data_IF_192040472599
#
_entry.id   IF_192040472599
#
_cell.length_a   1.000
_cell.length_b   1.000
_cell.length_c   1.000
_cell.angle_alpha   90.00
_cell.angle_beta   90.00
_cell.angle_gamma   90.00
#
_symmetry.space_group_name_H-M   'P 1'
#
loop_
_entity.id
_entity.type
_entity.pdbx_description
1 polymer ?
#
# COMPACT_ATOMS: atom_id res chain seq x y z
N UNK A 1 4.33 -2.45 8.37
CA UNK A 1 5.37 -1.28 7.06
C UNK A 1 4.92 -0.12 6.83
N UNK A 2 3.80 0.36 7.30
CA UNK A 2 3.05 1.60 7.41
C UNK A 2 2.76 2.13 8.50
N UNK A 3 3.40 3.48 8.66
CA UNK A 3 3.43 4.12 9.87
C UNK A 3 2.25 5.13 10.04
N UNK A 4 1.91 5.82 8.78
CA UNK A 4 1.42 6.79 8.88
C UNK A 4 0.50 6.85 7.54
N UNK A 5 -0.44 7.54 7.30
CA UNK A 5 -1.60 7.67 5.95
C UNK A 5 -1.14 8.59 5.06
N UNK A 6 -0.04 9.30 5.66
CA UNK A 6 0.92 10.18 4.71
C UNK A 6 1.70 9.70 3.79
N UNK A 7 2.54 8.13 4.05
CA UNK A 7 3.37 7.75 3.50
C UNK A 7 2.47 6.96 2.48
N UNK A 8 1.09 6.79 2.33
CA UNK A 8 0.35 6.01 1.32
C UNK A 8 -0.25 6.77 0.61
N UNK A 9 -0.73 8.18 0.87
CA UNK A 9 -0.74 9.47 0.05
C UNK A 9 0.21 10.02 -1.08
N UNK A 10 1.41 10.34 -0.52
CA UNK A 10 2.57 10.12 -1.48
C UNK A 10 2.89 8.95 -1.82
N UNK A 11 2.80 8.00 -2.05
CA UNK A 11 3.48 6.60 -2.94
C UNK A 11 2.03 6.74 -3.89
N UNK A 12 0.80 7.07 -3.40
CA UNK A 12 -0.41 6.99 -4.61
C UNK A 12 0.04 8.39 -5.19
N UNK A 13 0.54 9.17 -4.95
CA UNK A 13 0.74 10.77 -5.77
C UNK A 13 1.86 10.11 -6.41
N UNK A 14 2.48 9.55 -6.43
CA UNK A 14 3.71 9.45 -7.31
C UNK A 14 3.74 8.08 -7.94
N UNK A 15 2.96 7.36 -7.85
CA UNK A 15 2.22 6.36 -8.85
C UNK A 15 1.05 6.99 -9.83
N UNK A 16 0.31 8.05 -9.43
CA UNK A 16 -0.95 9.08 -10.38
C UNK A 16 0.19 9.84 -11.19
N UNK A 17 1.70 10.05 -10.58
CA UNK A 17 2.26 11.28 -11.46
C UNK A 17 2.99 10.14 -12.73
N UNK A 18 3.42 9.05 -12.13
CA UNK A 18 4.12 8.04 -13.03
C UNK A 18 3.11 7.49 -14.15
N UNK A 19 1.68 7.35 -14.01
CA UNK A 19 0.96 6.93 -14.76
C UNK A 19 0.57 8.24 -15.89
N UNK A 20 0.34 9.65 -15.48
CA UNK A 20 0.06 10.75 -16.14
C UNK A 20 1.59 10.40 -17.15
N UNK A 21 2.55 10.39 -16.84
CA UNK A 21 3.83 11.06 -17.47
C UNK A 21 4.16 9.48 -18.56
N UNK A 22 3.32 8.16 -18.78
CA UNK A 22 2.79 7.27 -19.28
C UNK A 22 4.66 6.17 -18.70
N UNK A 23 5.24 6.96 -17.35
CA UNK A 23 6.21 5.94 -17.08
C UNK A 23 6.37 5.49 -15.82
N UNK A 24 5.24 4.70 -15.79
CA UNK A 24 5.23 3.10 -14.96
C UNK A 24 6.26 2.51 -14.90
N UNK A 25 6.91 2.28 -13.71
CA UNK A 25 7.95 1.19 -14.03
C UNK A 25 7.28 -0.66 -13.75
N UNK A 26 5.91 -0.63 -13.04
CA UNK A 26 5.07 -1.39 -13.20
C UNK A 26 4.12 -1.63 -14.14
N UNK A 27 3.49 -2.93 -14.31
CA UNK A 27 2.47 -3.15 -15.22
C UNK A 27 1.20 -2.12 -15.36
N UNK A 28 1.15 -2.19 -13.64
CA UNK A 28 -0.47 -0.63 -13.13
C UNK A 28 -0.27 -0.31 -12.09
N UNK A 29 -1.25 0.69 -12.26
CA UNK A 29 -1.24 1.68 -11.06
C UNK A 29 -1.32 1.36 -9.81
N UNK A 30 -1.80 0.29 -9.05
CA UNK A 30 -1.96 -0.37 -8.05
C UNK A 30 -0.85 -1.37 -7.52
N UNK A 31 -0.16 -1.77 -8.47
CA UNK A 31 1.10 -2.39 -8.19
C UNK A 31 2.44 -1.20 -8.12
N UNK A 32 2.12 0.00 -8.98
CA UNK A 32 3.09 1.13 -8.44
C UNK A 32 3.13 1.49 -7.87
N UNK A 33 1.32 1.99 -6.68
CA UNK A 33 1.48 2.51 -5.70
C UNK A 33 2.74 1.96 -4.39
N UNK A 34 2.51 0.30 -4.56
CA UNK A 34 3.07 -0.45 -3.55
C UNK A 34 4.43 -0.69 -3.81
N UNK A 35 4.95 -0.18 -5.51
CA UNK A 35 6.46 -0.20 -5.69
C UNK A 35 6.97 1.17 -4.95
N UNK A 36 6.50 2.57 -5.17
CA UNK A 36 6.26 3.63 -4.80
C UNK A 36 6.58 3.74 -3.60
N UNK A 37 5.73 3.24 -2.78
CA UNK A 37 5.25 2.73 -0.89
C UNK A 37 7.04 1.82 -0.84
N UNK A 38 7.64 1.33 -1.39
CA UNK A 38 8.59 0.27 -1.27
C UNK A 38 9.83 0.99 -0.53
N UNK A 39 10.33 1.91 -2.04
CA UNK A 39 11.55 2.26 -1.74
C UNK A 39 12.69 1.17 -2.74
N UNK A 40 11.88 -0.19 -2.65
CA UNK A 40 13.08 -0.78 -3.66
C UNK A 40 13.17 -1.03 -4.89
N UNK A 41 14.50 -1.32 -5.32
CA UNK A 41 14.86 -1.65 -6.45
C UNK A 41 13.99 -2.72 -7.51
N UNK A 42 13.46 -3.52 -7.03
CA UNK A 42 12.66 -4.78 -7.29
C UNK A 42 11.26 -4.76 -7.15
N UNK A 43 10.37 -5.02 -7.72
CA UNK A 43 8.78 -4.47 -8.28
C UNK A 43 8.45 -6.12 -7.09
N UNK A 44 9.56 -7.18 -7.42
CA UNK A 44 8.82 -8.25 -6.98
C UNK A 44 9.25 -8.20 -4.83
N UNK A 45 10.39 -7.97 -5.16
CA UNK A 45 10.61 -7.81 -3.71
C UNK A 45 9.51 -6.57 -2.88
N UNK A 46 9.31 -5.16 -3.66
CA UNK A 46 8.26 -4.33 -3.12
C UNK A 46 6.95 -5.42 -2.98
N UNK A 47 6.71 -5.83 -3.86
CA UNK A 47 5.25 -6.51 -4.15
C UNK A 47 5.24 -7.74 -2.33
N UNK A 48 6.12 -8.28 -2.46
CA UNK A 48 6.45 -9.69 -1.56
C UNK A 48 6.48 -8.87 0.07
N UNK A 49 7.65 -7.52 0.26
CA UNK A 49 7.10 -7.01 1.39
C UNK A 49 6.03 -6.00 1.83
N UNK A 50 5.38 -5.19 0.66
CA UNK A 50 4.10 -4.50 1.23
C UNK A 50 2.85 -5.18 0.74
N UNK A 51 2.93 -6.05 0.00
CA UNK A 51 1.63 -6.51 -0.26
C UNK A 51 1.49 -7.43 0.77
N UNK A 52 -0.14 -7.78 0.60
CA UNK A 52 -0.71 -8.94 1.80
C UNK A 52 -0.42 -10.57 1.26
N UNK A 53 0.41 -11.04 2.78
CA UNK A 53 1.12 -12.55 2.88
C UNK A 53 -0.23 -12.98 3.51
N UNK A 54 -0.10 -14.09 3.17
CA UNK A 54 -1.16 -15.35 4.06
C UNK A 54 -1.25 -15.39 5.91
N UNK A 55 0.17 -14.49 6.29
CA UNK A 55 0.45 -14.43 7.68
C UNK A 55 -0.36 -12.85 8.23
N UNK A 56 -0.97 -12.23 7.21
CA UNK A 56 -1.28 -10.86 7.56
C UNK A 56 -2.20 -11.01 8.09
N UNK A 57 -2.48 -10.27 9.75
CA UNK A 57 -3.42 -10.03 10.39
C UNK A 57 -4.30 -8.59 10.24
N UNK A 58 -3.67 -7.73 9.79
CA UNK A 58 -3.75 -6.30 9.53
C UNK A 58 -3.81 -6.27 7.96
N UNK A 59 -4.57 -5.43 6.85
CA UNK A 59 -4.49 -5.30 5.91
C UNK A 59 -4.91 -3.19 5.57
N UNK A 60 -4.30 -2.99 4.66
CA UNK A 60 -4.58 -1.51 4.25
C UNK A 60 -4.75 -1.50 3.00
N UNK A 61 -5.85 -1.23 2.88
CA UNK A 61 -7.09 -1.41 1.28
C UNK A 61 -6.65 -0.13 0.90
N UNK A 62 -6.33 0.00 -0.20
CA UNK A 62 -6.17 1.27 -1.15
C UNK A 62 -6.90 1.45 -2.39
N UNK A 63 -7.71 1.96 -2.54
CA UNK A 63 -8.71 2.66 -3.99
C UNK A 63 -8.22 3.60 -4.16
N UNK A 64 -8.10 3.93 -5.72
CA UNK A 64 -7.42 5.14 -6.50
C UNK A 64 -9.04 5.33 -7.44
N UNK A 65 -9.53 6.32 -7.26
CA UNK A 65 -10.78 6.95 -8.59
C UNK A 65 -11.78 6.02 -7.95
N UNK A 66 -12.15 5.65 -6.93
CA UNK A 66 -13.23 5.24 -6.16
C UNK A 66 -14.80 5.65 -6.68
N UNK A 67 -15.68 4.62 -7.48
CA UNK A 67 -16.53 5.35 -7.59
C UNK A 67 -17.77 4.92 -6.42
N UNK A 68 -17.59 4.44 -5.30
CA UNK A 68 -18.20 4.47 -4.37
C UNK A 68 -18.71 2.88 -4.27
N UNK A 69 -18.38 1.89 -5.42
CA UNK A 69 -19.21 0.66 -5.43
C UNK A 69 -17.65 -0.22 -4.94
N UNK A 70 -16.67 0.20 -5.39
CA UNK A 70 -15.53 -0.50 -5.52
C UNK A 70 -15.12 -0.92 -4.37
N UNK A 71 -15.15 0.30 -2.85
CA UNK A 71 -14.84 0.10 -1.55
C UNK A 71 -15.83 -1.02 -1.16
N UNK A 72 -16.82 -1.07 -1.37
CA UNK A 72 -18.01 -2.14 -0.80
C UNK A 72 -17.58 -3.15 -1.15
N UNK A 73 -17.44 -3.49 -2.28
CA UNK A 73 -16.78 -4.58 -3.09
C UNK A 73 -15.99 -5.30 -2.25
N UNK A 74 -14.29 -4.49 -2.21
CA UNK A 74 -13.38 -5.29 -1.36
C UNK A 74 -13.64 -5.48 -0.33
N UNK A 75 -14.49 -4.61 1.01
CA UNK A 75 -14.16 -4.90 1.90
C UNK A 75 -15.56 -6.18 2.42
N UNK A 76 -16.35 -6.53 1.20
CA UNK A 76 -16.42 -7.97 1.25
C UNK A 76 -15.97 -9.42 1.33
N UNK A 77 -14.90 -8.65 0.60
CA UNK A 77 -13.78 -10.32 0.43
C UNK A 77 -12.76 -10.48 1.39
N UNK A 78 -13.01 -9.49 2.25
CA UNK A 78 -12.15 -9.33 3.46
C UNK A 78 -12.77 -9.74 4.92
N UNK A 79 -12.51 -11.32 5.53
CA UNK A 79 -12.88 -11.30 6.65
C UNK A 79 -12.06 -10.81 7.86
N UNK A 80 -13.12 -9.86 8.07
CA UNK A 80 -12.23 -8.99 9.21
C UNK A 80 -13.16 -7.68 9.39
N UNK A 81 -12.52 -7.24 10.32
CA UNK A 81 -13.13 -6.05 11.34
C UNK A 81 -12.60 -4.53 10.66
N UNK A 82 -13.39 -3.55 9.73
CA UNK A 82 -12.56 -2.34 9.09
C UNK A 82 -12.60 -1.35 10.91
N UNK A 83 -10.97 -0.87 10.59
CA UNK A 83 -10.20 -0.36 11.64
C UNK A 83 -10.28 1.05 11.29
N UNK A 84 -10.19 1.94 12.06
CA UNK A 84 -9.94 3.59 12.15
C UNK A 84 -7.83 3.71 11.96
N UNK A 85 -7.45 4.28 10.97
CA UNK A 85 -5.92 4.55 10.34
C UNK A 85 -5.24 4.95 11.66
N UNK A 86 -6.07 5.81 12.39
CA UNK A 86 -5.31 6.30 13.80
C UNK A 86 -4.31 5.54 14.59
N UNK A 87 -4.70 3.96 14.21
CA UNK A 87 -4.14 2.98 14.99
C UNK A 87 -3.08 2.68 14.27
N UNK A 88 -2.51 2.78 12.99
CA UNK A 88 -1.40 2.04 12.27
C UNK A 88 -0.32 2.63 12.59
N UNK A 89 0.04 3.33 13.45
CA UNK A 89 1.40 3.35 14.21
C UNK A 89 1.30 2.17 15.43
N UNK A 90 0.19 1.78 15.74
CA UNK A 90 0.64 0.79 16.86
C UNK A 90 0.86 -0.50 16.22
N UNK A 91 -0.04 -0.54 15.11
CA UNK A 91 0.21 -2.19 14.34
C UNK A 91 1.52 -2.06 13.46
N UNK A 92 2.13 -1.04 13.72
CA UNK A 92 3.31 -1.05 12.19
C UNK A 92 4.57 -1.80 13.31
N UNK A 93 5.44 -2.76 12.71
CA UNK A 93 6.51 -3.07 13.13
C UNK A 93 8.23 -2.08 12.93
N UNK A 94 8.02 -1.13 13.77
CA UNK A 94 8.84 0.21 13.51
C UNK A 94 10.40 -0.21 13.28
N UNK A 95 10.13 -1.64 14.14
CA UNK A 95 12.18 -2.25 13.88
C UNK A 95 12.27 -2.91 12.70
N UNK A 96 11.29 -3.39 11.89
CA UNK A 96 11.62 -3.82 10.18
C UNK A 96 11.61 -2.62 9.62
N UNK A 97 10.71 -1.65 10.07
CA UNK A 97 10.72 -0.32 8.74
C UNK A 97 11.91 0.61 9.02
N UNK A 98 12.84 0.55 10.18
CA UNK A 98 14.22 1.26 10.71
C UNK A 98 15.12 0.67 9.55
N UNK A 99 15.08 -0.64 9.60
CA UNK A 99 15.91 -1.76 8.92
C UNK A 99 15.87 -1.62 7.06
N UNK A 100 15.02 -1.09 6.94
CA UNK A 100 14.87 -0.92 5.58
C UNK A 100 15.15 0.44 4.80
N UNK A 101 15.14 1.56 5.95
CA UNK A 101 16.45 2.63 5.83
C UNK A 101 17.08 2.90 5.98
N UNK A 102 17.98 1.96 6.39
CA UNK A 102 19.09 1.98 6.74
C UNK A 102 20.35 1.35 5.72
#
# INVERSE_FOLDING_TARGET
MILDVFQVLIAAKKALYSADKNSLATHGLHTELIYCLSGQRSISAALNTFGVQAESKHVVVVVIDDDGETFNTIATLIDGKHGNLDVLKDISDTEKIKKMCD
#
